data_IF_500093652119
#
_entry.id   IF_500093652119
#
_cell.length_a   1.000
_cell.length_b   1.000
_cell.length_c   1.000
_cell.angle_alpha   90.00
_cell.angle_beta   90.00
_cell.angle_gamma   90.00
#
_symmetry.space_group_name_H-M   'P 1'
#
loop_
_entity.id
_entity.type
_entity.pdbx_description
1 polymer ?
#
# COMPACT_ATOMS: atom_id res chain seq x y z
N UNK A 1 -28.20 37.44 39.54
CA UNK A 1 -26.82 37.20 39.22
C UNK A 1 -26.20 35.91 38.72
N UNK A 2 -27.17 34.92 38.12
CA UNK A 2 -26.15 33.93 38.07
C UNK A 2 -26.72 33.53 36.00
N UNK A 3 -27.06 34.61 35.52
CA UNK A 3 -27.26 34.38 34.03
C UNK A 3 -25.91 34.62 33.06
N UNK A 4 -25.28 35.39 33.87
CA UNK A 4 -24.06 35.85 33.09
C UNK A 4 -22.75 34.85 33.35
N UNK A 5 -23.14 33.65 34.06
CA UNK A 5 -22.45 32.84 34.67
C UNK A 5 -22.73 31.38 33.25
N UNK A 6 -23.76 31.32 33.12
CA UNK A 6 -24.39 30.62 32.16
C UNK A 6 -23.62 30.46 30.48
N UNK A 7 -23.48 32.07 30.07
CA UNK A 7 -23.13 32.04 28.57
C UNK A 7 -21.62 31.77 28.01
N UNK A 8 -20.52 32.05 29.19
CA UNK A 8 -19.53 31.36 29.19
C UNK A 8 -19.50 30.18 28.89
N UNK A 9 -19.65 29.23 29.77
CA UNK A 9 -19.80 28.06 30.03
C UNK A 9 -20.08 27.63 28.29
N UNK A 10 -21.09 28.32 27.81
CA UNK A 10 -21.52 27.50 26.51
C UNK A 10 -20.47 27.83 24.82
N UNK A 11 -19.79 28.55 25.35
CA UNK A 11 -18.26 29.60 23.95
C UNK A 11 -17.68 28.55 24.52
N UNK A 12 -17.02 27.42 25.35
CA UNK A 12 -15.73 26.42 25.42
C UNK A 12 -16.26 25.24 24.56
N UNK A 13 -17.92 25.07 24.95
CA UNK A 13 -17.43 23.35 24.17
C UNK A 13 -17.78 23.36 22.65
N UNK A 14 -17.68 24.58 21.83
CA UNK A 14 -17.81 24.69 20.63
C UNK A 14 -16.42 24.76 19.87
N UNK A 15 -14.72 24.39 20.35
CA UNK A 15 -14.08 24.59 19.86
C UNK A 15 -13.36 22.91 19.78
N UNK A 16 -14.13 21.67 19.57
CA UNK A 16 -13.65 20.34 19.55
C UNK A 16 -14.07 19.52 18.63
N UNK A 17 -14.29 19.97 17.58
CA UNK A 17 -14.46 19.64 16.46
C UNK A 17 -13.95 20.07 15.23
N UNK A 18 -12.47 20.00 15.52
CA UNK A 18 -11.72 19.65 14.25
C UNK A 18 -11.86 18.55 13.15
N UNK A 19 -12.37 18.66 12.10
CA UNK A 19 -12.38 17.17 11.38
C UNK A 19 -11.03 16.94 11.70
N UNK A 20 -10.70 15.53 12.08
CA UNK A 20 -9.29 15.19 11.53
C UNK A 20 -9.27 15.07 9.61
N UNK A 21 -8.61 15.86 9.57
CA UNK A 21 -7.75 15.74 8.22
C UNK A 21 -7.43 14.25 7.75
N UNK A 22 -8.04 13.48 7.05
CA UNK A 22 -7.42 12.35 7.09
C UNK A 22 -5.87 12.38 5.65
N UNK A 23 -5.18 12.46 6.31
CA UNK A 23 -3.91 12.30 5.48
C UNK A 23 -4.04 11.53 4.53
N UNK A 24 -4.09 11.62 3.22
CA UNK A 24 -3.67 10.67 2.05
C UNK A 24 -2.75 9.63 2.41
N UNK A 25 -3.14 8.28 1.81
CA UNK A 25 -1.70 7.49 1.56
C UNK A 25 -0.67 8.18 1.71
N UNK A 26 -0.57 9.07 0.44
CA UNK A 26 0.78 9.48 -0.17
C UNK A 26 1.37 10.31 1.34
N UNK A 27 0.57 11.11 2.04
CA UNK A 27 1.34 12.18 2.77
C UNK A 27 1.41 11.30 4.09
N UNK A 28 1.38 10.02 4.65
CA UNK A 28 1.52 9.40 5.37
C UNK A 28 2.69 8.46 4.67
N UNK A 29 2.95 7.93 3.99
CA UNK A 29 4.19 7.29 3.27
C UNK A 29 5.20 8.72 3.10
N UNK A 30 4.97 9.37 2.55
CA UNK A 30 5.99 10.77 2.61
C UNK A 30 6.55 11.61 4.39
N UNK A 31 5.59 11.35 5.00
CA UNK A 31 5.74 11.54 6.61
C UNK A 31 6.74 10.38 7.07
N UNK A 32 6.55 9.58 7.07
CA UNK A 32 7.23 8.18 7.41
C UNK A 32 8.65 7.73 6.62
N UNK A 33 8.53 8.55 5.71
CA UNK A 33 10.36 8.06 4.98
C UNK A 33 10.39 7.23 4.41
N UNK A 34 9.47 5.94 4.44
CA UNK A 34 8.92 4.92 3.31
C UNK A 34 8.24 4.67 2.67
N UNK A 35 7.86 3.18 2.01
CA UNK A 35 6.45 2.83 1.69
C UNK A 35 6.31 1.39 2.03
N UNK A 36 5.24 0.80 2.19
CA UNK A 36 5.13 -0.88 2.15
C UNK A 36 4.52 -1.37 1.00
N UNK A 37 5.53 -2.00 0.50
CA UNK A 37 5.55 -3.15 -0.93
C UNK A 37 5.30 -4.61 -0.79
N UNK A 38 3.85 -4.96 -0.76
CA UNK A 38 3.39 -6.36 -0.61
C UNK A 38 4.12 -6.94 -1.86
N UNK A 39 4.83 -7.71 -1.47
CA UNK A 39 5.46 -8.59 -2.94
C UNK A 39 5.12 -10.13 -2.47
N UNK A 40 5.21 -11.35 -3.23
CA UNK A 40 4.99 -12.59 -3.23
C UNK A 40 6.47 -13.63 -2.48
N UNK A 41 6.02 -14.54 -1.77
CA UNK A 41 7.19 -15.13 -1.06
C UNK A 41 8.13 -15.81 -1.47
N UNK A 42 8.70 -15.57 -2.86
CA UNK A 42 10.01 -15.93 -3.49
C UNK A 42 9.36 -16.92 -4.79
N UNK A 43 9.08 -15.92 -5.86
CA UNK A 43 8.66 -15.93 -6.99
C UNK A 43 10.49 -16.28 -7.68
N UNK A 44 11.31 -16.49 -8.31
CA UNK A 44 12.54 -16.27 -8.87
C UNK A 44 11.93 -15.47 -10.38
N UNK A 45 13.00 -13.76 -10.32
CA UNK A 45 12.20 -13.34 -11.50
C UNK A 45 11.47 -12.17 -11.05
N UNK A 46 10.31 -12.42 -10.52
CA UNK A 46 9.19 -11.32 -9.52
C UNK A 46 9.86 -10.55 -8.66
N UNK A 47 9.67 -11.68 -7.53
CA UNK A 47 10.09 -11.13 -6.24
C UNK A 47 10.59 -12.24 -5.15
N UNK A 48 12.35 -12.16 -5.09
CA UNK A 48 13.01 -13.07 -4.38
C UNK A 48 13.91 -12.54 -3.70
N UNK A 49 14.00 -13.27 -2.09
CA UNK A 49 15.28 -12.80 -1.67
C UNK A 49 16.44 -13.84 -1.63
N UNK A 50 17.92 -12.74 -1.66
CA UNK A 50 18.69 -13.67 -1.70
C UNK A 50 18.87 -14.24 -0.19
N UNK A 51 19.62 -14.86 -0.02
CA UNK A 51 20.42 -15.81 1.54
C UNK A 51 20.86 -14.61 2.02
N UNK A 52 21.11 -12.82 1.93
CA UNK A 52 21.40 -12.37 2.62
C UNK A 52 20.18 -11.09 2.70
N UNK A 53 18.93 -11.30 2.50
CA UNK A 53 17.45 -10.67 2.38
C UNK A 53 17.64 -9.72 1.79
N UNK A 54 18.28 -9.45 0.33
CA UNK A 54 18.32 -8.57 -0.59
C UNK A 54 16.95 -8.73 -1.64
N UNK A 55 16.09 -8.18 -1.73
CA UNK A 55 15.27 -8.18 -2.87
C UNK A 55 15.15 -8.23 -4.22
N UNK A 56 15.02 -9.06 -5.30
CA UNK A 56 15.23 -8.89 -6.26
C UNK A 56 14.53 -9.79 -7.47
N UNK A 57 14.01 -8.30 -8.55
CA UNK A 57 13.00 -9.24 -9.57
C UNK A 57 12.16 -8.24 -10.16
N UNK A 58 11.24 -8.17 -10.86
CA UNK A 58 10.20 -7.00 -11.65
C UNK A 58 9.33 -6.69 -10.82
N UNK A 59 9.11 -6.86 -9.68
CA UNK A 59 8.13 -6.98 -8.75
C UNK A 59 8.70 -5.73 -8.25
N UNK A 60 9.74 -6.42 -7.89
CA UNK A 60 10.86 -5.38 -6.33
C UNK A 60 11.46 -4.30 -7.16
N UNK A 61 11.73 -4.26 -8.70
CA UNK A 61 11.90 -2.88 -9.36
C UNK A 61 10.71 -2.45 -9.72
N UNK A 62 9.58 -2.65 -9.88
CA UNK A 62 8.14 -1.51 -9.63
C UNK A 62 8.36 -1.22 -8.37
N UNK A 63 8.65 -1.56 -7.12
CA UNK A 63 8.83 -1.14 -5.70
C UNK A 63 9.66 0.16 -5.98
N UNK A 64 10.89 -0.32 -6.45
CA UNK A 64 12.13 0.73 -6.07
C UNK A 64 11.81 1.56 -7.15
N UNK A 65 10.85 1.72 -8.18
CA UNK A 65 10.77 2.96 -9.21
C UNK A 65 10.07 3.78 -8.10
N UNK A 66 8.88 3.37 -7.68
CA UNK A 66 7.93 4.09 -7.11
C UNK A 66 8.43 4.45 -5.69
N UNK A 67 9.82 4.38 -5.03
CA UNK A 67 10.25 4.90 -4.14
C UNK A 67 11.51 5.78 -5.19
N UNK A 68 11.72 5.56 -5.74
CA UNK A 68 12.27 6.98 -6.86
C UNK A 68 11.76 8.18 -7.05
N UNK A 69 10.51 7.64 -7.10
CA UNK A 69 9.59 8.90 -7.51
C UNK A 69 8.80 9.69 -6.32
N UNK A 70 8.70 9.00 -5.42
CA UNK A 70 8.34 9.87 -4.17
C UNK A 70 9.57 10.27 -3.13
N UNK A 71 10.44 9.84 -3.39
CA UNK A 71 11.24 9.99 -2.35
C UNK A 71 12.72 10.48 -3.00
N UNK A 72 13.13 10.30 -4.48
CA UNK A 72 14.16 10.66 -4.84
C UNK A 72 15.59 9.48 -4.81
N UNK A 73 14.98 8.44 -4.00
CA UNK A 73 16.27 7.04 -3.90
C UNK A 73 15.08 5.96 -4.17
N UNK A 74 15.66 4.75 -4.72
CA UNK A 74 14.71 3.43 -4.58
C UNK A 74 14.68 3.06 -3.17
N UNK A 75 15.68 3.26 -2.22
CA UNK A 75 16.07 2.26 -1.25
C UNK A 75 14.70 2.62 -0.08
N UNK A 76 14.07 3.46 -0.28
CA UNK A 76 13.03 3.69 1.09
C UNK A 76 11.53 2.54 0.46
N UNK A 77 12.00 1.68 0.47
CA UNK A 77 10.86 0.49 0.04
C UNK A 77 11.11 -0.65 1.24
N UNK A 78 10.86 -0.48 2.32
CA UNK A 78 9.72 -2.04 3.40
C UNK A 78 9.06 -3.07 2.16
N UNK A 79 9.68 -4.10 2.23
CA UNK A 79 9.20 -5.63 1.15
C UNK A 79 8.23 -6.26 2.43
N UNK A 80 7.20 -6.81 2.11
CA UNK A 80 6.35 -7.45 2.70
C UNK A 80 4.96 -8.59 1.77
N UNK A 81 6.40 -9.76 2.21
CA UNK A 81 6.22 -11.04 2.05
C UNK A 81 4.73 -11.44 1.84
N UNK A 82 4.03 -11.47 1.01
CA UNK A 82 2.26 -12.32 1.14
C UNK A 82 2.26 -13.09 0.79
N UNK A 83 0.87 -14.48 0.97
CA UNK A 83 0.54 -15.22 0.26
C UNK A 83 -0.59 -14.71 -0.74
N UNK A 84 -1.14 -15.44 -1.63
CA UNK A 84 -2.23 -15.40 -2.20
C UNK A 84 -3.42 -15.13 -1.60
N UNK A 85 -4.17 -15.31 -0.44
CA UNK A 85 -4.94 -15.11 0.28
C UNK A 85 -5.16 -13.75 0.81
N UNK A 86 -3.48 -13.50 1.42
CA UNK A 86 -3.52 -12.69 2.19
C UNK A 86 -3.30 -11.27 2.00
N UNK A 87 -3.01 -11.01 0.38
CA UNK A 87 -2.54 -9.60 -0.18
C UNK A 87 -3.31 -8.51 -0.37
N UNK A 88 -4.88 -9.39 -0.75
CA UNK A 88 -5.29 -8.26 -1.01
C UNK A 88 -6.34 -7.89 0.64
N UNK A 89 -6.50 -8.60 1.50
CA UNK A 89 -6.39 -8.17 3.09
C UNK A 89 -5.46 -7.18 3.51
N UNK A 90 -4.49 -7.48 3.57
CA UNK A 90 -2.90 -6.48 3.58
C UNK A 90 -3.52 -5.37 3.08
N UNK A 91 -3.71 -5.29 1.80
CA UNK A 91 -3.88 -3.75 1.05
C UNK A 91 -5.09 -3.09 1.53
N UNK A 92 -6.31 -3.76 2.09
CA UNK A 92 -7.45 -3.35 2.21
C UNK A 92 -7.21 -3.03 3.62
N UNK A 93 -6.40 -3.15 4.50
CA UNK A 93 -6.25 -2.88 5.98
C UNK A 93 -5.22 -1.68 6.15
N UNK A 94 -4.75 -1.56 5.06
CA UNK A 94 -3.32 -0.38 4.91
C UNK A 94 -2.14 -1.19 5.38
N UNK A 95 -1.97 -2.35 6.07
CA UNK A 95 -0.78 -3.03 6.22
C UNK A 95 0.39 -2.70 5.18
N UNK A 96 0.34 -2.92 3.23
CA UNK A 96 0.93 -2.37 2.50
C UNK A 96 0.16 -1.47 1.89
N UNK A 97 0.98 -0.36 1.41
CA UNK A 97 0.23 0.76 0.40
C UNK A 97 0.32 0.40 -1.02
N UNK A 98 1.13 -0.58 -1.14
CA UNK A 98 1.11 -0.67 -2.91
C UNK A 98 1.35 -2.45 -3.07
N UNK A 99 0.56 -3.05 -3.45
CA UNK A 99 0.74 -4.37 -4.13
C UNK A 99 1.41 -4.87 -5.38
N UNK A 100 2.91 -5.16 -5.60
CA UNK A 100 3.36 -5.17 -6.74
C UNK A 100 4.05 -6.71 -6.61
N UNK A 101 2.98 -7.69 -7.36
CA UNK A 101 3.07 -9.16 -7.08
C UNK A 101 2.21 -9.45 -8.90
N UNK A 102 2.47 -11.37 -8.89
CA UNK A 102 2.09 -11.75 -9.92
C UNK A 102 0.46 -11.73 -9.98
N UNK A 103 -0.67 -10.95 -9.65
CA UNK A 103 -2.24 -10.45 -9.42
C UNK A 103 -2.46 -10.40 -10.71
N UNK A 104 -3.53 -11.09 -11.15
CA UNK A 104 -4.34 -11.29 -12.87
C UNK A 104 -5.34 -10.09 -12.38
N UNK A 105 -5.22 -8.91 -13.02
CA UNK A 105 -6.04 -8.14 -13.15
C UNK A 105 -7.69 -8.46 -13.80
N UNK A 106 -8.58 -8.46 -12.93
CA UNK A 106 -9.50 -8.83 -13.63
C UNK A 106 -10.69 -7.56 -12.78
N UNK A 107 -12.14 -7.96 -13.74
CA UNK A 107 -13.11 -7.04 -13.29
C UNK A 107 -13.52 -7.20 -11.77
N UNK A 108 -13.66 -8.58 -11.63
CA UNK A 108 -14.38 -8.56 -9.93
C UNK A 108 -13.11 -8.32 -9.37
N UNK A 109 -11.71 -8.30 -9.22
CA UNK A 109 -10.95 -7.76 -7.99
C UNK A 109 -10.54 -6.16 -8.42
N UNK A 110 -11.17 -5.51 -9.30
CA UNK A 110 -11.09 -3.97 -9.84
C UNK A 110 -12.36 -3.54 -9.23
N UNK A 111 -13.52 -4.04 -9.09
CA UNK A 111 -14.68 -3.51 -9.29
C UNK A 111 -15.74 -4.08 -7.99
N UNK A 112 -15.51 -5.10 -7.43
CA UNK A 112 -15.91 -5.48 -6.26
C UNK A 112 -15.77 -5.68 -4.88
N UNK A 113 -13.73 -5.68 -4.89
CA UNK A 113 -12.87 -5.55 -3.40
C UNK A 113 -12.43 -4.49 -3.34
N UNK A 114 -12.87 -3.15 -4.07
CA UNK A 114 -12.31 -1.61 -3.79
C UNK A 114 -11.06 -1.43 -3.88
N UNK A 115 -10.33 -2.42 -4.83
CA UNK A 115 -9.02 -2.15 -5.21
C UNK A 115 -8.74 -1.54 -6.39
N UNK A 116 -7.55 -0.52 -7.11
CA UNK A 116 -7.36 -0.38 -7.73
C UNK A 116 -6.05 -0.73 -8.61
N UNK A 117 -6.20 -1.01 -9.87
CA UNK A 117 -4.91 -1.62 -10.59
C UNK A 117 -4.43 -0.50 -11.87
N UNK A 118 -3.13 0.20 -10.98
CA UNK A 118 -2.45 0.93 -11.96
C UNK A 118 -1.78 1.31 -13.13
N UNK A 119 -1.56 -0.41 -13.51
CA UNK A 119 -0.53 -0.99 -14.65
C UNK A 119 -0.36 -2.50 -14.37
N UNK A 120 0.05 -3.11 -15.99
CA UNK A 120 0.51 -4.41 -16.00
C UNK A 120 2.34 -4.31 -16.20
N UNK A 121 2.80 -4.93 -15.77
CA UNK A 121 3.77 -4.79 -15.39
C UNK A 121 5.05 -6.13 -16.05
N UNK A 122 3.52 -7.17 -16.59
CA UNK A 122 3.82 -8.14 -16.81
C UNK A 122 2.79 -9.40 -17.60
N UNK A 123 2.90 -9.64 -18.82
CA UNK A 123 1.88 -10.37 -19.00
C UNK A 123 2.13 -12.06 -19.62
N UNK A 124 1.33 -12.57 -18.74
CA UNK A 124 1.32 -14.04 -19.06
C UNK A 124 0.60 -14.66 -19.64
N UNK A 125 0.81 -15.67 -19.78
CA UNK A 125 -0.04 -16.85 -20.93
C UNK A 125 -0.22 -18.57 -20.34
N UNK A 126 -1.08 -19.07 -20.45
CA UNK A 126 -1.16 -20.44 -20.13
C UNK A 126 -0.83 -21.38 -21.17
N UNK A 127 0.06 -22.16 -20.83
CA UNK A 127 0.61 -23.84 -21.36
C UNK A 127 -0.57 -24.93 -21.07
N UNK A 128 0.32 -25.99 -21.79
CA UNK A 128 -0.51 -27.22 -21.54
C UNK A 128 0.82 -28.04 -21.21
N UNK A 129 1.12 -28.76 -20.45
CA UNK A 129 2.38 -29.63 -19.79
C UNK A 129 1.46 -30.95 -20.60
N UNK A 130 2.27 -31.70 -21.01
CA UNK A 130 2.13 -33.08 -21.55
C UNK A 130 3.62 -33.95 -20.63
N UNK A 131 3.17 -35.40 -20.92
CA UNK A 131 3.94 -36.40 -20.64
C UNK A 131 5.10 -36.44 -22.28
#
# INVERSE_FOLDING_TARGET
MNTFKMWILGLVASIVMMPAAFAGTLDTVKSQGFFNCGVSQGVPGFSNPDENGNWSGIDVDVCRAVSAAIFGTPDNVKYVPLTAKERFTALQSGEIDVLSRNTTWTLSRDAQIGLEFVGVNFYDGQGFMVR
#
